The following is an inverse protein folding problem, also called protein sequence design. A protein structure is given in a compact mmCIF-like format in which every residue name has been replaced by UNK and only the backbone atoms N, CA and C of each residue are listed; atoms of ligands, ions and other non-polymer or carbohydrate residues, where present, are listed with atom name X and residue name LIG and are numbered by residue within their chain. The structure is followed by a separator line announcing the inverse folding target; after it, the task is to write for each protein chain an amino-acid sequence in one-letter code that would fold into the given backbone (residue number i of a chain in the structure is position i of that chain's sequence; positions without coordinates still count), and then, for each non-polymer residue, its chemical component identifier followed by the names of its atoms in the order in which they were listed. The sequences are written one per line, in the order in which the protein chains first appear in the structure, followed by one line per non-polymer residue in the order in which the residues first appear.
data_IF_404573624925
#
_entry.id   IF_404573624925
#
_cell.length_a   1.000
_cell.length_b   1.000
_cell.length_c   1.000
_cell.angle_alpha   90.00
_cell.angle_beta   90.00
_cell.angle_gamma   90.00
#
_symmetry.space_group_name_H-M   'P 1'
#
loop_
_entity.id
_entity.type
_entity.pdbx_description
1 polymer ?
#
# COMPACT_ATOMS: atom_id res chain seq x y z
N UNK A 1 7.21 -24.87 -2.40
CA UNK A 1 8.18 -24.70 -1.04
C UNK A 1 8.17 -22.51 -1.63
N UNK A 2 7.77 -22.26 -0.26
CA UNK A 2 7.70 -20.84 0.19
C UNK A 2 9.16 -20.80 0.21
N UNK A 3 9.42 -19.46 0.43
CA UNK A 3 10.71 -18.95 0.93
C UNK A 3 10.56 -19.19 2.46
N UNK A 4 12.05 -19.68 3.21
CA UNK A 4 11.59 -19.90 4.82
C UNK A 4 11.05 -20.80 5.02
N UNK A 5 9.88 -21.98 4.14
CA UNK A 5 8.67 -22.50 5.18
C UNK A 5 7.81 -21.62 5.90
N UNK A 6 7.42 -20.72 5.38
CA UNK A 6 6.49 -19.77 5.69
C UNK A 6 5.18 -20.19 5.18
N UNK A 7 3.72 -20.66 5.69
CA UNK A 7 2.52 -20.46 5.00
C UNK A 7 2.36 -18.85 5.33
N UNK A 8 1.05 -18.69 4.53
CA UNK A 8 0.04 -17.29 4.38
C UNK A 8 -0.09 -16.93 5.89
N UNK A 9 -0.66 -17.61 6.53
CA UNK A 9 -1.21 -17.44 8.26
C UNK A 9 0.60 -16.60 9.13
N UNK A 10 1.81 -16.98 8.69
CA UNK A 10 2.53 -16.15 9.21
C UNK A 10 3.04 -15.05 8.87
N UNK A 11 2.37 -14.55 7.18
CA UNK A 11 2.79 -13.34 7.11
C UNK A 11 1.38 -12.25 7.55
N UNK A 12 0.45 -12.56 8.35
CA UNK A 12 -0.65 -12.31 8.64
C UNK A 12 -1.29 -11.56 10.23
N UNK A 13 -1.52 -10.93 10.78
CA UNK A 13 -1.93 -11.05 12.23
C UNK A 13 -1.02 -10.80 13.66
N UNK A 14 -0.69 -11.09 14.37
CA UNK A 14 0.19 -11.25 15.23
C UNK A 14 1.71 -11.98 14.98
N UNK A 15 1.93 -13.20 14.12
CA UNK A 15 2.67 -14.23 13.83
C UNK A 15 3.68 -13.80 12.63
N UNK A 16 3.29 -12.57 12.68
CA UNK A 16 4.05 -11.70 11.75
C UNK A 16 5.37 -10.93 12.16
N UNK A 17 4.56 -10.57 13.19
CA UNK A 17 5.87 -9.88 14.30
C UNK A 17 6.35 -10.50 15.46
N UNK A 18 5.87 -12.52 15.28
CA UNK A 18 6.89 -13.08 16.02
C UNK A 18 7.87 -13.61 15.26
N UNK A 19 8.99 -13.87 16.34
CA UNK A 19 10.73 -14.52 15.46
C UNK A 19 10.34 -15.58 15.00
N UNK A 20 10.83 -16.48 14.33
CA UNK A 20 10.70 -18.21 13.52
C UNK A 20 12.07 -18.27 14.93
N UNK A 21 11.60 -19.53 15.42
CA UNK A 21 12.23 -19.95 16.19
C UNK A 21 13.88 -20.87 16.08
N UNK A 22 14.11 -20.85 14.58
CA UNK A 22 15.02 -21.58 14.11
C UNK A 22 16.15 -20.31 13.65
N UNK A 23 15.38 -18.98 13.55
CA UNK A 23 15.63 -18.08 12.36
C UNK A 23 16.01 -17.20 13.18
N UNK A 24 15.78 -16.12 14.38
CA UNK A 24 15.61 -15.84 15.45
C UNK A 24 15.38 -14.08 14.45
N UNK A 25 14.78 -14.25 13.63
CA UNK A 25 14.08 -13.34 12.85
C UNK A 25 12.44 -13.39 12.37
N UNK A 26 11.73 -12.12 12.84
CA UNK A 26 10.40 -12.49 12.50
C UNK A 26 10.26 -12.42 10.95
N UNK A 27 8.90 -12.80 10.27
CA UNK A 27 8.08 -12.49 8.82
C UNK A 27 8.38 -11.07 8.72
N UNK A 28 8.05 -10.41 9.21
CA UNK A 28 8.19 -8.45 8.87
C UNK A 28 9.06 -8.36 8.70
N UNK A 29 10.24 -9.04 9.73
CA UNK A 29 11.71 -8.32 9.61
C UNK A 29 12.20 -8.55 7.79
N UNK A 30 11.78 -10.23 7.93
CA UNK A 30 12.12 -10.66 6.12
C UNK A 30 11.68 -9.93 5.56
N UNK A 31 10.56 -9.59 5.09
CA UNK A 31 10.08 -9.12 4.25
C UNK A 31 9.93 -7.47 4.41
N UNK A 32 10.64 -6.58 5.21
CA UNK A 32 11.46 -5.65 5.03
C UNK A 32 12.59 -5.52 4.35
N UNK A 33 13.45 -6.64 4.72
CA UNK A 33 14.94 -6.87 4.15
C UNK A 33 14.86 -7.27 3.01
N UNK A 34 13.95 -8.06 2.15
CA UNK A 34 13.79 -8.45 1.20
C UNK A 34 13.37 -6.97 0.54
N UNK A 35 12.30 -6.62 0.83
CA UNK A 35 11.86 -5.21 0.26
C UNK A 35 12.80 -4.24 -0.37
N UNK A 36 13.25 -3.93 0.84
CA UNK A 36 14.22 -2.68 1.20
C UNK A 36 15.50 -2.78 0.63
N UNK A 37 16.17 -3.81 1.38
CA UNK A 37 17.57 -3.42 1.53
C UNK A 37 18.35 -4.45 0.15
N UNK A 38 17.69 -5.90 -0.12
CA UNK A 38 17.86 -6.25 -1.13
C UNK A 38 17.02 -6.07 -2.55
N UNK A 39 15.59 -5.83 -2.78
CA UNK A 39 14.90 -5.39 -3.50
C UNK A 39 15.15 -3.61 -3.62
N UNK A 40 15.41 -2.99 -2.71
CA UNK A 40 15.28 -1.59 -3.63
C UNK A 40 16.86 -1.00 -3.69
N UNK A 41 17.83 -1.45 -2.72
CA UNK A 41 19.11 -1.06 -2.66
C UNK A 41 20.08 -2.06 -3.94
N UNK A 42 19.68 -3.51 -3.59
CA UNK A 42 20.86 -3.79 -4.79
C UNK A 42 19.91 -4.62 -6.00
N UNK A 43 18.57 -4.60 -6.14
CA UNK A 43 17.97 -4.46 -7.44
C UNK A 43 17.68 -2.93 -8.00
N UNK A 44 17.14 -2.40 -7.81
CA UNK A 44 16.59 -1.24 -8.34
C UNK A 44 15.80 -0.66 -7.56
N UNK A 45 15.30 0.97 -6.69
CA UNK A 45 15.02 1.82 -6.47
C UNK A 45 13.25 1.73 -6.68
N UNK A 46 13.39 1.21 -8.41
CA UNK A 46 11.68 1.20 -8.66
C UNK A 46 11.28 -0.30 -8.68
N UNK A 47 12.02 -1.16 -8.43
CA UNK A 47 11.59 -2.47 -8.71
C UNK A 47 10.24 -2.89 -8.34
N UNK A 48 9.76 -2.76 -7.00
CA UNK A 48 8.49 -2.47 -6.98
C UNK A 48 7.17 -1.90 -7.73
N UNK A 49 7.72 -0.83 -8.17
CA UNK A 49 6.62 -0.16 -9.05
C UNK A 49 7.12 -0.34 -10.78
N UNK A 50 7.91 -1.00 -10.74
CA UNK A 50 7.47 -1.67 -12.68
C UNK A 50 7.33 -2.36 -12.37
N UNK A 51 7.04 -3.34 -11.02
CA UNK A 51 6.71 -4.85 -11.22
C UNK A 51 5.18 -4.42 -11.16
N UNK A 52 4.35 -3.49 -10.89
CA UNK A 52 3.24 -2.85 -10.23
C UNK A 52 2.57 -2.28 -11.50
N UNK A 53 3.70 -1.41 -12.42
CA UNK A 53 3.32 -1.04 -13.58
C UNK A 53 2.90 -1.90 -14.61
N UNK A 54 3.80 -3.42 -15.14
CA UNK A 54 3.55 -4.63 -15.49
C UNK A 54 2.53 -5.13 -15.18
N UNK A 55 2.11 -5.33 -13.87
CA UNK A 55 0.93 -5.88 -13.95
C UNK A 55 -0.28 -5.33 -13.77
N UNK A 56 -0.34 -3.95 -13.85
CA UNK A 56 -1.60 -3.30 -13.90
C UNK A 56 -1.92 -2.87 -15.02
N UNK A 57 -1.02 -2.97 -16.09
CA UNK A 57 -1.19 -2.41 -17.60
C UNK A 57 -1.15 -4.49 -18.33
N UNK A 58 -0.88 -5.23 -18.02
CA UNK A 58 -1.45 -6.66 -18.20
C UNK A 58 -3.11 -7.08 -17.91
N UNK A 59 -3.21 -6.34 -16.57
CA UNK A 59 -4.95 -6.46 -15.87
C UNK A 59 -5.80 -5.44 -16.52
N UNK A 60 -4.99 -4.08 -17.18
CA UNK A 60 -6.17 -3.27 -18.14
C UNK A 60 -6.63 -3.93 -19.15
N UNK A 61 -5.38 -5.02 -19.80
CA UNK A 61 -6.03 -5.54 -20.90
C UNK A 61 -6.61 -6.23 -20.79
N UNK A 62 -6.86 -7.36 -19.97
CA UNK A 62 -7.73 -8.44 -19.59
C UNK A 62 -9.19 -8.08 -19.09
N UNK A 63 -9.21 -6.95 -18.26
CA UNK A 63 -10.54 -6.20 -17.62
C UNK A 63 -10.87 -5.25 -17.85
N UNK A 64 -11.81 -5.09 -18.80
CA UNK A 64 -12.28 -4.19 -20.00
C UNK A 64 -13.39 -3.37 -18.61
N UNK A 65 -13.77 -3.93 -17.93
CA UNK A 65 -15.60 -3.49 -16.88
C UNK A 65 -15.17 -3.19 -15.60
N UNK A 66 -13.64 -3.11 -14.98
CA UNK A 66 -13.09 -2.87 -13.23
C UNK A 66 -13.36 -1.41 -12.98
N UNK A 67 -13.93 -0.92 -12.32
CA UNK A 67 -13.91 0.60 -12.26
C UNK A 67 -12.71 0.99 -11.40
N UNK A 68 -11.89 0.46 -11.48
CA UNK A 68 -10.10 0.94 -11.09
C UNK A 68 -9.46 -0.60 -9.79
N UNK A 69 -8.25 0.19 -9.45
CA UNK A 69 -7.46 -0.93 -8.83
C UNK A 69 -6.90 0.29 -7.14
N UNK A 70 -6.69 -0.86 -6.44
CA UNK A 70 -6.61 -0.22 -5.35
C UNK A 70 -5.07 -0.79 -5.21
N UNK A 71 -4.11 0.20 -4.55
CA UNK A 71 -2.90 -0.05 -3.95
C UNK A 71 -2.78 -0.01 -2.64
N UNK A 72 -2.79 -0.79 -1.64
CA UNK A 72 -3.48 -0.71 -0.54
C UNK A 72 -1.88 -0.64 0.39
N UNK A 73 -0.40 -0.73 0.26
CA UNK A 73 0.53 -0.91 0.58
C UNK A 73 1.64 0.15 0.11
N UNK A 74 1.53 1.02 0.09
CA UNK A 74 2.32 2.69 -0.46
C UNK A 74 2.65 2.73 0.61
N UNK A 75 4.06 2.90 0.34
CA UNK A 75 5.28 2.99 1.55
C UNK A 75 6.56 3.79 1.63
N UNK A 76 6.45 4.32 0.06
CA UNK A 76 7.63 5.39 -0.53
C UNK A 76 7.05 6.13 -1.65
N UNK A 77 7.59 7.44 -1.67
CA UNK A 77 7.26 8.72 -2.29
C UNK A 77 7.07 8.23 -4.26
N UNK A 78 7.93 7.18 -4.70
CA UNK A 78 8.12 6.78 -5.83
C UNK A 78 6.72 6.17 -6.05
N UNK A 79 6.27 5.27 -5.15
CA UNK A 79 4.93 4.60 -5.54
C UNK A 79 3.45 5.28 -5.38
N UNK A 80 3.51 6.63 -4.28
CA UNK A 80 3.03 7.56 -4.85
C UNK A 80 2.90 8.10 -5.95
N UNK A 81 3.99 8.70 -6.30
CA UNK A 81 4.42 9.35 -7.72
C UNK A 81 3.87 8.69 -8.49
N UNK A 82 3.81 7.22 -8.67
CA UNK A 82 3.56 6.47 -9.94
C UNK A 82 2.08 6.37 -9.73
N UNK A 83 1.30 6.36 -8.43
CA UNK A 83 0.07 6.07 -8.85
C UNK A 83 -0.42 7.76 -9.17
N UNK A 84 -0.15 8.69 -8.89
CA UNK A 84 -0.29 10.13 -9.12
C UNK A 84 -0.17 10.69 -10.52
N UNK A 85 1.26 9.76 -11.26
CA UNK A 85 1.32 10.17 -12.67
C UNK A 85 0.47 9.35 -13.51
N UNK A 86 -0.06 8.18 -13.05
CA UNK A 86 -1.60 7.48 -13.83
C UNK A 86 -2.49 7.86 -13.32
N UNK A 87 -2.75 9.47 -12.91
CA UNK A 87 -3.94 9.87 -12.63
C UNK A 87 -4.89 9.28 -11.59
N UNK A 88 -4.34 8.39 -10.74
CA UNK A 88 -4.82 7.69 -9.44
C UNK A 88 -4.81 9.22 -8.44
N UNK A 89 -5.78 8.38 -7.61
CA UNK A 89 -5.74 8.99 -5.93
C UNK A 89 -5.04 9.00 -4.73
N UNK A 90 -4.23 9.44 -4.23
CA UNK A 90 -3.69 8.92 -2.78
C UNK A 90 -4.25 9.36 -1.60
N UNK A 91 -4.51 8.76 -1.05
CA UNK A 91 -5.52 8.26 0.09
C UNK A 91 -4.64 8.10 1.67
N UNK A 92 -4.69 9.30 2.17
CA UNK A 92 -3.99 8.93 3.35
C UNK A 92 -5.05 8.58 4.56
N UNK A 93 -4.81 7.54 5.13
CA UNK A 93 -5.76 7.15 6.02
C UNK A 93 -4.52 7.69 7.69
N UNK A 94 -4.80 8.41 8.26
CA UNK A 94 -4.57 9.18 9.60
C UNK A 94 -5.37 8.80 10.66
N UNK A 95 -4.37 8.25 11.69
CA UNK A 95 -4.98 8.32 12.95
C UNK A 95 -4.04 9.29 14.23
N UNK A 96 -5.03 10.45 14.36
CA UNK A 96 -4.25 11.22 14.95
C UNK A 96 -3.33 10.40 16.61
N UNK A 97 -3.94 9.30 17.19
CA UNK A 97 -3.50 8.81 18.43
C UNK A 97 -2.76 7.43 18.37
N UNK A 98 -2.18 7.06 16.59
CA UNK A 98 -1.84 6.03 16.26
C UNK A 98 -0.07 6.44 17.23
N UNK A 99 0.29 5.25 17.72
CA UNK A 99 1.40 4.84 18.25
C UNK A 99 2.27 4.83 17.22
N UNK A 100 3.90 5.36 17.51
CA UNK A 100 4.79 5.24 16.13
C UNK A 100 5.35 3.47 16.91
N UNK A 101 4.73 2.50 15.78
CA UNK A 101 4.75 1.19 16.14
C UNK A 101 6.27 0.52 15.63
N UNK A 102 7.11 1.10 14.82
CA UNK A 102 8.73 0.68 13.63
C UNK A 102 8.98 1.73 13.22
N UNK A 103 10.40 1.93 13.48
CA UNK A 103 11.28 2.98 13.23
C UNK A 103 12.01 2.23 11.57
N UNK A 104 11.58 1.51 11.50
CA UNK A 104 12.04 0.87 9.78
C UNK A 104 11.70 1.82 8.66
N UNK A 105 12.19 2.32 7.76
CA UNK A 105 12.22 3.25 6.89
C UNK A 105 10.97 2.99 6.18
N UNK A 106 10.21 1.87 5.57
CA UNK A 106 9.23 1.46 5.47
C UNK A 106 7.65 1.52 5.70
N UNK A 107 8.13 2.20 7.07
CA UNK A 107 7.28 2.49 8.15
C UNK A 107 6.99 4.58 8.20
N UNK A 108 7.61 4.72 7.68
CA UNK A 108 7.67 6.38 8.10
C UNK A 108 6.30 6.92 7.13
N UNK A 109 6.14 5.84 5.88
CA UNK A 109 4.39 6.51 5.29
C UNK A 109 5.41 7.69 3.88
N UNK A 110 4.03 8.14 3.48
CA UNK A 110 4.68 8.86 2.42
C UNK A 110 3.85 10.72 2.72
N UNK A 111 4.43 11.61 1.64
CA UNK A 111 4.25 12.86 2.42
C UNK A 111 2.67 12.86 1.70
N UNK A 112 1.93 13.89 2.65
CA UNK A 112 0.47 14.68 1.88
C UNK A 112 1.13 15.62 0.53
N UNK A 113 0.71 15.29 -0.19
CA UNK A 113 0.67 16.32 -1.62
C UNK A 113 -0.73 17.27 -1.84
N UNK A 114 -1.25 18.31 -2.11
CA UNK A 114 -1.65 19.08 -2.42
C UNK A 114 -3.71 18.35 -2.60
N UNK A 115 -3.01 17.56 -3.56
CA UNK A 115 -3.60 16.96 -4.75
C UNK A 115 -4.67 15.54 -3.63
N UNK A 116 -3.54 14.86 -2.94
CA UNK A 116 -4.14 13.86 -2.17
C UNK A 116 -5.11 13.94 -1.47
N UNK A 117 -6.20 13.19 -0.89
CA UNK A 117 -7.20 13.40 0.16
C UNK A 117 -6.77 12.26 1.01
N UNK A 118 -7.32 13.25 2.59
CA UNK A 118 -6.33 13.00 3.87
C UNK A 118 -7.88 12.44 4.45
N UNK A 119 -8.39 11.16 5.15
CA UNK A 119 -8.82 10.59 5.65
C UNK A 119 -8.67 10.23 7.49
N UNK A 120 -9.56 11.38 8.07
CA UNK A 120 -9.11 11.21 9.72
C UNK A 120 -9.69 10.04 9.98
N UNK A 121 -9.00 9.03 11.02
CA UNK A 121 -9.74 7.82 11.44
C UNK A 121 -9.69 8.03 13.31
N UNK A 122 -10.54 8.95 13.86
CA UNK A 122 -10.77 9.19 15.12
C UNK A 122 -11.76 8.56 15.54
N UNK A 123 -12.53 7.88 14.82
CA UNK A 123 -13.59 7.60 15.04
C UNK A 123 -14.03 6.34 15.25
N UNK A 124 -15.62 5.82 15.07
CA UNK A 124 -15.88 4.07 15.36
C UNK A 124 -15.73 4.14 13.37
N UNK A 125 -15.94 2.53 13.26
CA UNK A 125 -15.69 1.66 12.17
C UNK A 125 -16.79 1.74 11.40
N UNK A 126 -18.03 2.70 11.74
CA UNK A 126 -19.06 2.89 11.32
C UNK A 126 -18.84 4.26 10.08
N UNK A 127 -18.04 5.16 11.34
CA UNK A 127 -17.79 6.50 10.86
C UNK A 127 -16.65 6.39 9.42
N UNK A 128 -16.18 5.41 9.87
CA UNK A 128 -14.87 5.39 9.09
C UNK A 128 -15.31 4.59 7.73
N UNK A 129 -16.00 3.49 7.63
CA UNK A 129 -17.26 2.87 6.51
C UNK A 129 -17.80 4.09 5.63
N UNK A 130 -18.50 5.00 6.33
CA UNK A 130 -19.59 6.05 5.90
C UNK A 130 -18.50 6.86 5.05
N UNK A 131 -17.55 7.67 5.72
CA UNK A 131 -16.26 8.61 4.94
C UNK A 131 -15.66 7.99 3.85
N UNK A 132 -15.48 6.57 3.76
CA UNK A 132 -15.00 5.40 3.01
C UNK A 132 -16.14 5.79 1.26
N UNK A 133 -16.89 5.62 2.15
CA UNK A 133 -18.24 5.46 1.14
C UNK A 133 -18.42 6.99 0.08
N UNK A 134 -18.60 7.96 0.87
CA UNK A 134 -18.38 9.43 0.60
C UNK A 134 -17.70 9.49 -0.76
N UNK A 135 -16.19 9.38 0.01
CA UNK A 135 -14.77 9.45 -0.83
C UNK A 135 -14.97 8.65 -2.08
N UNK A 136 -15.28 7.30 -2.13
CA UNK A 136 -15.22 6.73 -3.20
C UNK A 136 -16.18 7.14 -4.17
N UNK A 137 -17.51 7.70 -3.99
CA UNK A 137 -18.16 8.34 -4.51
C UNK A 137 -17.88 9.62 -5.44
N UNK A 138 -17.06 10.63 -4.33
CA UNK A 138 -16.54 11.41 -5.37
C UNK A 138 -15.86 10.90 -5.90
N UNK A 139 -14.64 10.49 -5.93
CA UNK A 139 -13.71 9.99 -7.02
C UNK A 139 -13.95 9.34 -8.16
N UNK A 140 -15.19 8.42 -7.86
CA UNK A 140 -16.18 8.26 -9.02
C UNK A 140 -16.69 8.86 -10.04
N UNK A 141 -17.12 9.68 -9.01
CA UNK A 141 -18.12 11.33 -10.27
C UNK A 141 -16.92 11.90 -10.80
N UNK A 142 -15.63 12.21 -10.28
CA UNK A 142 -14.81 13.20 -10.71
C UNK A 142 -14.23 12.22 -12.33
N UNK A 143 -14.06 11.00 -12.40
CA UNK A 143 -13.22 10.31 -13.04
C UNK A 143 -14.35 10.27 -14.43
N UNK A 144 -15.61 9.90 -14.24
CA UNK A 144 -16.94 10.02 -15.21
C UNK A 144 -16.53 11.43 -15.61
N UNK A 145 -16.35 13.01 -15.40
CA UNK A 145 -16.44 14.33 -15.84
C UNK A 145 -14.82 14.22 -16.80
N UNK A 146 -14.07 13.46 -16.52
CA UNK A 146 -12.66 13.74 -16.89
C UNK A 146 -12.36 12.89 -18.16
N UNK A 147 -13.49 11.78 -18.33
CA UNK A 147 -13.95 10.95 -19.99
C UNK A 147 -14.66 11.27 -20.83
N UNK A 148 -15.54 12.37 -20.18
CA UNK A 148 -16.61 13.24 -20.91
C UNK A 148 -15.99 14.39 -21.78
#
# INVERSE_FOLDING_TARGET
MAIFNLSPEDLEGDRKEQPIDWLGRSPRQLMQLLGTEWGRHMISANLWVDLAEQNLDCLSAVFDSVPGFVVSDVRFENEADFIRKRGGTVIHLSRPDAAEVNPHISEAGVSVHPDDLVLTNDSGLQELYGALDELYRAIRSHGLLAVA
#
